data_IF_413459797464
#
_entry.id   IF_413459797464
#
_cell.length_a   1.000
_cell.length_b   1.000
_cell.length_c   1.000
_cell.angle_alpha   90.00
_cell.angle_beta   90.00
_cell.angle_gamma   90.00
#
_symmetry.space_group_name_H-M   'P 1'
#
loop_
_entity.id
_entity.type
_entity.pdbx_description
1 polymer ?
#
# COMPACT_ATOMS: atom_id res chain seq x y z
N UNK A 1 -14.81 10.94 4.39
CA UNK A 1 -14.66 10.30 5.01
C UNK A 1 -14.68 9.06 5.63
N UNK A 2 -15.26 8.33 4.55
CA UNK A 2 -15.30 7.12 5.09
C UNK A 2 -13.96 6.46 4.58
N UNK A 3 -13.58 5.71 5.77
CA UNK A 3 -12.45 4.85 5.94
C UNK A 3 -10.69 5.54 5.78
N UNK A 4 -11.13 7.06 6.09
CA UNK A 4 -9.51 7.61 5.28
C UNK A 4 -8.70 6.89 6.79
N UNK A 5 -7.14 6.16 5.88
CA UNK A 5 -6.35 5.77 7.07
C UNK A 5 -6.39 6.59 8.14
N UNK A 6 -6.14 6.22 8.92
CA UNK A 6 -6.40 7.35 10.60
C UNK A 6 -4.36 8.06 10.49
N UNK A 7 -3.65 7.08 10.10
CA UNK A 7 -2.41 7.88 9.84
C UNK A 7 -1.79 8.63 8.72
N UNK A 8 -2.62 8.99 8.05
CA UNK A 8 -2.39 9.91 6.58
C UNK A 8 -2.96 11.20 6.91
N UNK A 9 -2.24 12.35 6.80
CA UNK A 9 -2.51 13.59 6.62
C UNK A 9 -2.84 14.13 5.42
N UNK A 10 -3.92 14.52 4.97
CA UNK A 10 -4.44 15.24 3.66
C UNK A 10 -4.08 16.98 3.82
N UNK A 11 -3.04 17.06 3.35
CA UNK A 11 -3.12 18.78 2.73
C UNK A 11 -4.27 19.70 2.71
N UNK A 12 -3.86 21.07 3.50
CA UNK A 12 -5.12 21.97 3.26
C UNK A 12 -4.94 22.96 2.39
N UNK A 13 -4.51 22.24 1.06
CA UNK A 13 -4.69 22.80 -0.27
C UNK A 13 -5.69 22.58 -0.96
N UNK A 14 -6.49 21.86 -1.17
CA UNK A 14 -7.82 21.66 -1.85
C UNK A 14 -8.84 21.37 -0.71
N UNK A 15 -10.38 21.76 -0.32
CA UNK A 15 -10.82 22.03 0.51
C UNK A 15 -11.23 20.58 0.73
N UNK A 16 -11.00 19.60 2.15
CA UNK A 16 -11.54 18.58 2.39
C UNK A 16 -13.14 18.27 3.00
N UNK A 17 -13.43 17.33 2.56
CA UNK A 17 -14.79 16.96 2.86
C UNK A 17 -14.50 15.61 4.00
N UNK A 18 -15.35 15.80 5.14
CA UNK A 18 -15.19 14.40 6.16
C UNK A 18 -16.34 13.23 5.68
N UNK A 19 -17.36 13.72 4.60
CA UNK A 19 -18.11 13.21 4.16
C UNK A 19 -18.54 13.49 2.29
N UNK A 20 -19.09 12.59 1.86
CA UNK A 20 -19.76 12.56 0.40
C UNK A 20 -20.08 14.72 0.24
N UNK A 21 -19.54 15.26 -0.22
CA UNK A 21 -19.95 16.53 -0.37
C UNK A 21 -21.65 16.45 -0.91
N UNK A 22 -22.77 17.30 0.00
CA UNK A 22 -23.80 17.17 0.02
C UNK A 22 -24.16 17.63 -1.34
N UNK A 23 -23.65 18.28 -1.70
CA UNK A 23 -23.96 19.19 -2.62
C UNK A 23 -23.86 18.00 -4.53
N UNK A 24 -23.37 17.24 -3.87
CA UNK A 24 -23.35 15.97 -5.24
C UNK A 24 -24.27 15.14 -4.79
N UNK A 25 -25.04 15.13 -3.78
CA UNK A 25 -26.29 14.05 -3.76
C UNK A 25 -25.81 13.25 -2.46
N UNK A 26 -26.44 12.12 -1.87
CA UNK A 26 -26.08 11.04 -0.65
C UNK A 26 -25.12 9.94 -1.03
N UNK A 27 -24.10 9.78 -0.50
CA UNK A 27 -23.29 8.69 -0.68
C UNK A 27 -23.83 7.69 0.15
N UNK A 28 -24.08 6.65 -0.96
CA UNK A 28 -24.53 5.25 -0.12
C UNK A 28 -22.98 5.01 0.39
N UNK A 29 -22.69 5.10 1.69
CA UNK A 29 -21.99 4.01 2.33
C UNK A 29 -22.04 2.33 2.16
N UNK A 30 -21.03 2.00 1.40
CA UNK A 30 -20.74 0.29 1.55
C UNK A 30 -19.53 -0.43 2.13
N UNK A 31 -19.93 -1.06 3.60
CA UNK A 31 -19.13 -1.81 4.68
C UNK A 31 -18.33 -2.43 3.38
N UNK A 32 -17.34 -2.44 4.11
CA UNK A 32 -16.41 -3.52 3.43
C UNK A 32 -16.43 -4.95 3.93
N UNK A 33 -16.18 -5.90 3.18
CA UNK A 33 -17.03 -7.08 3.45
C UNK A 33 -15.84 -7.61 4.60
N UNK A 34 -17.25 -8.69 5.19
CA UNK A 34 -16.08 -9.45 6.29
C UNK A 34 -14.84 -10.50 5.49
N UNK A 35 -13.79 -10.33 6.69
CA UNK A 35 -12.56 -11.07 6.50
C UNK A 35 -11.87 -11.27 7.55
N UNK A 36 -11.09 -12.39 7.52
CA UNK A 36 -10.38 -12.54 8.63
C UNK A 36 -9.46 -11.77 9.50
N UNK A 37 -10.12 -11.45 10.54
CA UNK A 37 -9.20 -10.86 11.53
C UNK A 37 -7.88 -11.28 12.15
N UNK A 38 -6.59 -9.88 12.21
CA UNK A 38 -5.67 -10.10 12.59
C UNK A 38 -5.71 -10.23 14.31
N UNK A 39 -4.64 -11.23 14.57
CA UNK A 39 -4.12 -11.32 15.67
C UNK A 39 -4.34 -10.26 17.19
N UNK A 40 -4.63 -10.10 17.93
CA UNK A 40 -4.00 -8.72 18.99
C UNK A 40 -2.92 -8.85 19.15
N UNK A 41 -2.27 -7.33 18.72
CA UNK A 41 -1.07 -6.80 18.75
C UNK A 41 -0.33 -6.99 17.34
N UNK A 42 -0.74 -7.74 16.36
CA UNK A 42 -0.24 -8.08 15.04
C UNK A 42 -0.63 -6.89 14.23
N UNK A 43 0.28 -6.35 13.25
CA UNK A 43 -0.94 -5.61 12.42
C UNK A 43 -1.41 -6.33 10.92
N UNK A 44 -2.77 -6.36 10.85
CA UNK A 44 -3.76 -6.39 10.14
C UNK A 44 -3.81 -5.72 8.37
N UNK A 45 -4.13 -6.42 7.24
CA UNK A 45 -4.03 -6.09 6.20
C UNK A 45 -4.68 -7.16 5.45
N UNK A 46 -5.69 -6.53 4.21
CA UNK A 46 -6.14 -7.30 3.37
C UNK A 46 -6.48 -6.72 1.93
N UNK A 47 -7.12 -7.11 1.14
CA UNK A 47 -7.80 -7.17 -0.15
C UNK A 47 -8.72 -6.52 0.00
N UNK A 48 -8.94 -5.56 -1.23
CA UNK A 48 -10.70 -4.89 -1.35
C UNK A 48 -11.71 -5.62 -0.77
N UNK A 49 -11.93 -6.96 -1.50
CA UNK A 49 -12.93 -7.81 -1.51
C UNK A 49 -13.07 -8.48 0.08
N UNK A 50 -12.00 -8.74 0.67
CA UNK A 50 -11.39 -9.64 1.78
C UNK A 50 -11.41 -10.93 1.83
N UNK A 51 -11.40 -11.04 -0.02
CA UNK A 51 -10.72 -12.41 0.10
C UNK A 51 -9.38 -12.92 0.66
N UNK A 52 -8.47 -12.16 0.50
CA UNK A 52 -6.99 -12.17 0.84
C UNK A 52 -6.65 -11.17 1.89
N UNK A 53 -6.46 -12.14 3.15
CA UNK A 53 -5.81 -11.38 4.76
C UNK A 53 -4.59 -12.27 4.84
N UNK A 54 -3.94 -11.16 5.49
CA UNK A 54 -2.50 -11.20 6.38
C UNK A 54 -2.29 -10.74 7.50
N UNK A 55 -1.23 -11.02 8.07
CA UNK A 55 -0.87 -10.05 9.31
C UNK A 55 0.87 -10.09 9.40
N UNK A 56 1.41 -9.33 10.18
CA UNK A 56 3.03 -9.77 10.61
C UNK A 56 3.31 -8.88 11.86
N UNK A 57 4.21 -9.41 12.67
CA UNK A 57 4.36 -8.83 13.77
C UNK A 57 5.44 -7.76 13.85
N UNK A 58 5.77 -6.76 14.93
CA UNK A 58 6.55 -6.19 14.75
C UNK A 58 6.62 -4.24 14.24
N UNK A 59 7.61 -3.90 14.22
CA UNK A 59 7.54 -2.70 13.02
C UNK A 59 8.18 -2.54 12.21
N UNK A 60 7.68 -2.55 11.15
CA UNK A 60 8.59 -2.00 9.52
C UNK A 60 9.77 -1.72 9.93
N UNK A 61 10.56 -2.20 8.85
CA UNK A 61 11.82 -1.98 9.07
C UNK A 61 12.11 -0.61 8.09
N UNK A 62 11.22 -0.42 6.82
CA UNK A 62 10.94 0.59 6.29
C UNK A 62 9.79 1.08 5.77
N UNK A 63 9.41 2.28 5.24
CA UNK A 63 8.61 2.60 4.13
C UNK A 63 8.75 3.87 3.63
N UNK A 64 8.71 3.52 2.39
CA UNK A 64 9.19 4.78 1.37
C UNK A 64 7.95 5.10 -0.08
N UNK A 65 8.17 6.14 -0.91
CA UNK A 65 7.34 6.81 -1.27
C UNK A 65 8.32 6.12 -3.05
N UNK A 66 7.47 5.41 -3.54
CA UNK A 66 8.35 4.86 -4.81
C UNK A 66 7.31 5.43 -5.88
N UNK A 67 8.04 6.86 -6.93
CA UNK A 67 7.61 7.31 -8.11
C UNK A 67 7.53 6.74 -9.45
N UNK A 68 8.86 5.66 -9.51
CA UNK A 68 8.97 4.95 -10.55
C UNK A 68 7.95 4.58 -12.03
N UNK A 69 8.17 4.30 -12.83
CA UNK A 69 7.50 4.23 -13.94
C UNK A 69 6.27 3.22 -13.63
N UNK A 70 7.10 2.20 -13.26
CA UNK A 70 6.39 0.45 -13.34
C UNK A 70 5.83 0.91 -11.11
N UNK A 71 5.88 1.13 -10.65
CA UNK A 71 5.29 1.34 -9.15
C UNK A 71 4.01 2.14 -9.48
N UNK A 72 4.32 3.04 -10.15
CA UNK A 72 2.82 3.96 -10.71
C UNK A 72 1.89 2.91 -11.46
N UNK A 73 2.15 2.19 -12.47
CA UNK A 73 1.71 1.43 -13.43
C UNK A 73 0.90 0.24 -12.41
N UNK A 74 1.66 -0.37 -11.63
CA UNK A 74 1.11 -1.64 -10.71
C UNK A 74 0.04 -1.10 -10.13
N UNK A 75 0.68 0.26 -9.25
CA UNK A 75 -0.63 0.54 -8.45
C UNK A 75 -2.15 1.27 -8.76
N UNK A 76 -1.74 2.06 -10.07
CA UNK A 76 -2.69 2.53 -10.99
C UNK A 76 -2.53 4.04 -9.96
N UNK A 77 -1.41 4.57 -9.53
CA UNK A 77 -1.59 5.63 -8.36
C UNK A 77 -0.44 6.76 -8.82
N UNK A 78 -0.23 7.72 -8.44
CA UNK A 78 0.65 8.84 -8.59
C UNK A 78 2.49 8.44 -8.00
N UNK A 79 2.20 7.51 -7.10
CA UNK A 79 3.42 6.32 -6.48
C UNK A 79 2.62 5.10 -6.17
N UNK A 80 4.07 4.29 -5.68
CA UNK A 80 3.66 3.87 -4.54
C UNK A 80 3.97 3.91 -3.23
N UNK A 81 3.75 3.69 -2.26
CA UNK A 81 4.09 3.57 -1.08
C UNK A 81 4.07 2.18 -0.71
N UNK A 82 5.37 1.87 0.24
CA UNK A 82 5.42 0.34 -0.14
C UNK A 82 6.55 0.12 1.60
N UNK A 83 5.90 -0.67 2.16
CA UNK A 83 6.37 -1.42 3.79
C UNK A 83 7.22 -2.56 3.48
N UNK A 84 8.13 -2.24 4.22
CA UNK A 84 9.15 -3.19 4.09
C UNK A 84 9.13 -4.02 5.18
N UNK A 85 8.85 -5.60 5.61
CA UNK A 85 8.97 -6.32 7.14
C UNK A 85 10.00 -7.62 6.75
N UNK A 86 10.01 -7.96 7.96
CA UNK A 86 11.30 -9.46 7.75
C UNK A 86 10.19 -10.32 7.65
N UNK A 87 10.31 -11.50 6.23
CA UNK A 87 9.87 -12.00 5.76
C UNK A 87 9.18 -13.31 7.10
N UNK A 88 9.52 -13.18 8.40
CA UNK A 88 9.54 -14.02 9.61
C UNK A 88 8.85 -13.79 10.16
N UNK A 89 8.70 -12.32 10.09
CA UNK A 89 7.57 -11.68 10.71
C UNK A 89 5.85 -11.75 10.25
N UNK A 90 5.94 -12.47 8.78
CA UNK A 90 4.80 -11.77 8.12
C UNK A 90 4.10 -13.19 8.07
N UNK A 91 2.85 -13.29 7.49
CA UNK A 91 1.72 -14.47 7.43
C UNK A 91 0.93 -14.07 6.95
N UNK A 92 0.40 -15.28 5.94
CA UNK A 92 -0.97 -15.30 5.50
C UNK A 92 -2.10 -15.71 6.38
N UNK A 93 -3.24 -15.16 6.53
CA UNK A 93 -3.99 -15.91 7.14
C UNK A 93 -5.45 -16.37 6.39
N UNK A 94 -5.45 -16.26 5.19
CA UNK A 94 -6.45 -16.94 4.55
C UNK A 94 -6.13 -16.09 2.94
N UNK A 95 -7.04 -17.06 2.41
CA UNK A 95 -6.90 -16.61 0.30
C UNK A 95 -5.62 -16.95 -0.21
N UNK A 96 -4.88 -17.25 0.48
CA UNK A 96 -3.51 -17.14 -0.86
C UNK A 96 -3.31 -17.78 -1.94
N UNK A 97 -4.09 -18.53 -2.14
CA UNK A 97 -4.32 -19.54 -3.22
C UNK A 97 -5.29 -18.46 -4.59
N UNK A 98 -5.71 -16.82 -3.94
CA UNK A 98 -6.48 -15.60 -4.60
C UNK A 98 -5.12 -14.73 -5.26
N UNK A 99 -4.05 -15.13 -4.90
CA UNK A 99 -2.89 -14.19 -5.56
C UNK A 99 -2.61 -14.38 -6.84
N UNK A 100 -2.38 -13.67 -7.54
CA UNK A 100 -1.84 -13.51 -8.53
C UNK A 100 -0.35 -13.07 -9.16
N UNK A 101 0.44 -13.34 -9.39
CA UNK A 101 1.78 -13.33 -9.43
C UNK A 101 2.26 -13.13 -10.62
N UNK A 102 2.60 -11.53 -11.00
CA UNK A 102 3.43 -10.47 -12.09
C UNK A 102 4.48 -10.53 -12.16
N UNK A 103 5.73 -11.64 -12.87
CA UNK A 103 6.89 -10.76 -12.76
C UNK A 103 7.47 -10.58 -14.31
N UNK A 104 8.18 -9.11 -14.84
CA UNK A 104 8.49 -9.10 -15.83
C UNK A 104 9.25 -9.61 -16.15
N UNK A 105 9.18 -10.26 -17.62
CA UNK A 105 10.20 -10.97 -18.28
C UNK A 105 11.64 -10.90 -17.64
N UNK A 106 12.54 -11.20 -17.48
CA UNK A 106 14.36 -11.39 -17.50
C UNK A 106 14.22 -10.59 -16.07
N UNK A 107 13.53 -10.31 -15.09
CA UNK A 107 13.47 -9.35 -14.13
C UNK A 107 13.89 -10.61 -12.83
N UNK A 108 14.77 -10.45 -12.06
CA UNK A 108 15.53 -10.84 -10.82
C UNK A 108 14.43 -10.82 -9.64
N UNK A 109 14.25 -9.70 -9.47
CA UNK A 109 13.36 -8.95 -8.27
C UNK A 109 12.30 -8.36 -8.12
N UNK A 110 11.88 -8.28 -9.60
CA UNK A 110 10.87 -7.19 -10.15
C UNK A 110 9.32 -7.88 -10.44
N UNK A 111 8.67 -7.78 -9.35
CA UNK A 111 6.93 -8.27 -9.81
C UNK A 111 6.36 -7.38 -8.74
N UNK A 112 4.56 -7.79 -8.89
CA UNK A 112 4.01 -7.27 -8.01
C UNK A 112 3.01 -8.69 -7.79
N UNK A 113 2.12 -8.98 -7.02
CA UNK A 113 1.25 -9.54 -6.72
C UNK A 113 -0.16 -8.81 -6.33
N UNK A 114 -1.26 -9.35 -6.76
CA UNK A 114 -2.49 -8.64 -6.72
C UNK A 114 -3.82 -10.23 -5.95
N UNK A 115 -4.65 -9.64 -5.91
CA UNK A 115 -5.54 -10.66 -5.37
C UNK A 115 -6.34 -10.83 -6.96
N UNK A 116 -6.98 -11.93 -7.45
CA UNK A 116 -7.51 -12.47 -8.56
C UNK A 116 -8.98 -11.55 -8.67
N UNK A 117 -9.56 -11.64 -7.55
CA UNK A 117 -10.96 -11.17 -7.27
C UNK A 117 -10.90 -9.62 -7.56
N UNK A 118 -10.51 -8.90 -6.76
CA UNK A 118 -10.84 -7.27 -6.55
C UNK A 118 -9.52 -6.46 -7.49
N UNK A 119 -7.96 -7.10 -7.67
CA UNK A 119 -7.23 -6.13 -8.47
C UNK A 119 -6.34 -5.90 -7.40
N UNK A 120 -6.88 -5.88 -5.60
CA UNK A 120 -5.64 -5.30 -5.04
C UNK A 120 -4.73 -5.59 -5.11
N UNK A 121 -3.80 -4.71 -4.39
CA UNK A 121 -2.26 -5.18 -5.14
C UNK A 121 -1.43 -5.42 -3.77
N UNK A 122 -1.07 -6.85 -3.07
CA UNK A 122 -1.29 -7.53 -2.18
C UNK A 122 0.47 -7.67 -1.68
N UNK A 123 0.49 -8.12 -0.58
CA UNK A 123 2.32 -8.20 -0.33
C UNK A 123 2.69 -9.07 -1.02
N UNK A 124 4.49 -9.28 -1.06
CA UNK A 124 4.88 -10.37 -1.95
C UNK A 124 6.44 -10.29 -1.54
N UNK A 125 7.10 -11.36 -1.54
CA UNK A 125 8.47 -11.76 -1.32
C UNK A 125 9.20 -10.64 -2.00
N UNK A 126 9.84 -9.99 -1.75
CA UNK A 126 11.01 -9.32 -2.24
C UNK A 126 12.38 -9.19 -2.49
N UNK A 127 12.64 -10.04 -1.22
CA UNK A 127 14.06 -10.87 -1.31
C UNK A 127 13.66 -11.83 -0.24
N UNK A 128 14.91 -13.01 -0.03
CA UNK A 128 14.27 -14.03 0.47
C UNK A 128 14.28 -13.66 2.15
N UNK A 129 14.62 -12.94 2.61
CA UNK A 129 14.30 -12.33 3.77
C UNK A 129 13.43 -10.90 4.34
N UNK A 130 12.82 -10.68 3.36
CA UNK A 130 11.81 -9.48 3.38
C UNK A 130 10.54 -9.20 2.36
N UNK A 131 9.64 -9.08 3.18
CA UNK A 131 8.25 -8.67 2.42
C UNK A 131 8.12 -7.45 2.03
N UNK A 132 7.63 -7.15 0.77
CA UNK A 132 7.11 -6.10 0.46
C UNK A 132 5.64 -5.84 0.36
N UNK A 133 5.08 -5.14 1.41
CA UNK A 133 3.70 -4.78 1.54
C UNK A 133 3.42 -3.28 0.97
N UNK A 134 2.16 -3.32 -0.33
CA UNK A 134 1.20 -1.72 -0.47
C UNK A 134 0.65 -1.59 1.15
N UNK A 135 1.57 -0.35 0.75
CA UNK A 135 0.59 0.00 2.31
C UNK A 135 -0.47 0.13 2.27
N UNK A 136 -1.38 0.42 0.94
CA UNK A 136 -2.81 0.57 1.00
C UNK A 136 -3.77 -0.39 0.91
N UNK A 137 -2.76 -1.50 1.29
CA UNK A 137 -3.94 -2.58 1.69
C UNK A 137 -3.71 -3.12 2.94
N UNK A 138 -3.16 -2.29 4.22
CA UNK A 138 -3.24 -2.06 5.41
C UNK A 138 -4.96 -1.87 5.78
N UNK A 139 -4.87 -2.51 7.17
CA UNK A 139 -6.04 -2.25 7.75
C UNK A 139 -5.78 -1.51 9.34
N UNK A 140 -4.52 -1.63 9.69
CA UNK A 140 -4.13 -1.46 10.68
C UNK A 140 -2.88 -0.37 10.96
N UNK A 141 -2.57 0.88 11.94
CA UNK A 141 -1.63 1.86 11.37
C UNK A 141 -0.65 0.67 12.23
N UNK A 142 0.67 1.06 11.11
CA UNK A 142 1.72 -0.22 11.26
C UNK A 142 2.76 0.45 12.28
N UNK A 143 2.62 1.87 12.81
CA UNK A 143 3.42 2.53 13.28
C UNK A 143 4.58 3.46 13.11
N UNK A 144 4.85 2.91 11.28
CA UNK A 144 5.82 3.72 10.75
C UNK A 144 5.11 4.59 9.24
N UNK A 145 5.69 5.41 9.18
CA UNK A 145 5.75 6.81 8.45
C UNK A 145 6.77 6.30 7.23
N UNK A 146 6.53 6.91 5.91
CA UNK A 146 7.33 7.09 5.09
C UNK A 146 8.39 7.98 4.83
N UNK A 147 9.36 7.52 5.05
CA UNK A 147 10.96 8.24 5.44
C UNK A 147 11.44 8.79 3.94
N UNK A 148 11.20 8.72 2.92
CA UNK A 148 11.30 9.26 1.56
C UNK A 148 10.96 8.81 0.05
N UNK A 149 10.77 10.29 -0.75
CA UNK A 149 10.37 9.72 -1.82
C UNK A 149 11.60 9.35 -2.57
N UNK A 150 11.60 8.30 -3.51
CA UNK A 150 12.57 7.69 -4.39
C UNK A 150 12.22 7.22 -6.09
N UNK A 151 13.11 7.71 -7.33
CA UNK A 151 12.43 7.68 -8.69
C UNK A 151 12.19 9.05 -8.93
N UNK A 152 12.44 10.46 -7.91
CA UNK A 152 11.32 11.37 -8.43
C UNK A 152 11.32 11.61 -9.53
N UNK A 153 12.51 11.49 -10.21
CA UNK A 153 12.60 12.09 -11.75
C UNK A 153 11.99 11.41 -12.03
N UNK A 154 11.21 9.85 -12.71
CA UNK A 154 10.09 9.52 -13.08
C UNK A 154 8.52 10.18 -12.56
N UNK A 155 8.73 10.68 -11.48
CA UNK A 155 7.42 11.35 -11.11
C UNK A 155 6.24 11.17 -11.91
N UNK A 156 5.27 11.33 -11.69
CA UNK A 156 3.74 11.77 -12.49
C UNK A 156 3.24 13.26 -12.70
N UNK A 157 3.31 13.61 -13.85
CA UNK A 157 3.30 15.04 -13.86
C UNK A 157 2.48 15.87 -13.22
N UNK A 158 1.55 14.91 -13.10
CA UNK A 158 0.00 15.44 -12.40
C UNK A 158 0.19 15.74 -10.90
N UNK A 159 1.43 14.62 -10.50
CA UNK A 159 1.79 14.82 -9.01
C UNK A 159 2.52 15.69 -8.04
N UNK A 160 2.32 16.28 -7.07
CA UNK A 160 3.34 16.98 -6.23
C UNK A 160 3.67 15.99 -5.34
N UNK A 161 4.99 16.33 -5.44
CA UNK A 161 6.19 15.34 -4.80
C UNK A 161 5.93 16.05 -2.64
N UNK A 162 5.76 15.30 -1.93
CA UNK A 162 6.30 15.75 -0.77
C UNK A 162 7.31 16.75 -0.21
N UNK A 163 8.00 17.45 -0.26
CA UNK A 163 8.75 18.08 0.12
C UNK A 163 9.54 17.79 1.51
N UNK A 164 8.34 17.10 2.51
CA UNK A 164 9.24 17.17 3.94
C UNK A 164 9.79 16.16 3.50
N UNK A 165 9.82 15.05 2.96
CA UNK A 165 10.09 13.91 2.91
C UNK A 165 11.55 14.20 1.93
N UNK A 166 12.92 13.61 2.46
CA UNK A 166 14.01 13.81 0.94
C UNK A 166 13.47 13.08 0.30
N UNK A 167 13.71 13.53 -0.99
CA UNK A 167 13.38 13.54 -2.31
C UNK A 167 14.70 12.66 -2.92
N UNK A 168 15.20 11.44 -3.59
CA UNK A 168 16.19 11.05 -4.26
C UNK A 168 15.36 10.69 -5.86
N UNK A 169 16.23 11.60 -7.21
CA UNK A 169 16.15 11.31 -8.33
C UNK A 169 15.97 9.30 -8.89
N UNK A 170 16.30 8.89 -7.87
CA UNK A 170 17.08 7.43 -8.14
C UNK A 170 17.22 6.59 -7.45
N UNK A 171 16.95 5.60 -7.64
CA UNK A 171 17.59 4.14 -6.16
C UNK A 171 18.44 5.36 -5.34
N UNK A 172 18.07 4.95 -3.31
CA UNK A 172 19.40 5.11 -2.87
C UNK A 172 20.49 5.03 -2.93
N UNK A 173 21.64 5.33 -2.93
CA UNK A 173 23.30 4.49 -3.09
C UNK A 173 22.93 3.57 -1.81
#
# INVERSE_FOLDING_TARGET
>A
MGSKAPWHDIPDDVPPHDAYPPEFGDAVATDRPQRTAATSGATGGSCLCGAVTFEFDGQPEAMVNCHCSRCRRAMSAAYATMTMVPAQAFRWLDGEDNLVNYKMPEARVKGTAFCRVCGSQMPRLRTEGQMQIPTGCLDDDPGTRPAANIFTASKAAWSVVDQRLPGFPDAPP
#
